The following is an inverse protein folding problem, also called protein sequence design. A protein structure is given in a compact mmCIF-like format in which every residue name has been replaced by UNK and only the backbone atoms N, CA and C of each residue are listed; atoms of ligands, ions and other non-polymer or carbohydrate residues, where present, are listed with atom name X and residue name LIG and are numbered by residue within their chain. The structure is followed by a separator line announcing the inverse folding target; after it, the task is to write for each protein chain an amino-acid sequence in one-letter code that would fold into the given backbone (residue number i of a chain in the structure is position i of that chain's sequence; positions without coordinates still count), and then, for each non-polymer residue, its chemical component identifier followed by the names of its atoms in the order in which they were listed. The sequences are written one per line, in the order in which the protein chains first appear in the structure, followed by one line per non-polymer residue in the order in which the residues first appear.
data_IF_300608124441
#
_entry.id   IF_300608124441
#
_cell.length_a   1.000
_cell.length_b   1.000
_cell.length_c   1.000
_cell.angle_alpha   90.00
_cell.angle_beta   90.00
_cell.angle_gamma   90.00
#
_symmetry.space_group_name_H-M   'P 1'
#
loop_
_entity.id
_entity.type
_entity.pdbx_description
1 polymer ?
#
# COMPACT_ATOMS: atom_id res chain seq x y z
N UNK A 1 -11.57 4.61 12.48
CA UNK A 1 -11.27 3.28 11.85
C UNK A 1 -9.74 3.49 11.41
N UNK A 2 -9.38 2.56 11.47
CA UNK A 2 -7.47 2.50 11.01
C UNK A 2 -7.48 2.36 9.19
N UNK A 3 -7.38 3.29 8.78
CA UNK A 3 -7.15 3.71 7.25
C UNK A 3 -6.48 2.87 6.44
N UNK A 4 -6.84 2.18 5.35
CA UNK A 4 -5.78 1.37 4.36
C UNK A 4 -4.71 2.15 3.56
N UNK A 5 -3.88 1.59 3.85
CA UNK A 5 -2.59 2.08 3.49
C UNK A 5 -1.81 1.90 1.91
N UNK A 6 -2.60 0.55 1.92
CA UNK A 6 -2.47 0.14 0.61
C UNK A 6 -2.16 0.70 -1.38
N UNK A 7 -0.69 0.57 -1.62
CA UNK A 7 -0.91 1.05 -2.46
C UNK A 7 -0.25 2.37 -2.16
N UNK A 8 -0.46 3.27 -1.37
CA UNK A 8 0.45 4.26 -0.74
C UNK A 8 2.16 3.68 -0.30
N UNK A 9 1.94 3.03 0.85
CA UNK A 9 3.25 2.68 0.85
C UNK A 9 3.95 1.05 0.77
N UNK A 10 2.71 0.46 -0.14
CA UNK A 10 3.53 -0.84 -0.72
C UNK A 10 2.35 -1.32 -2.09
N UNK A 11 3.25 -1.90 -2.69
CA UNK A 11 2.32 -2.33 -3.91
C UNK A 11 2.32 -3.61 -4.28
N UNK A 12 2.01 -4.31 -4.71
CA UNK A 12 2.06 -5.86 -5.60
C UNK A 12 1.95 -6.18 -6.59
N UNK A 13 3.39 -6.86 -6.73
CA UNK A 13 4.01 -7.11 -7.87
C UNK A 13 3.43 -8.65 -7.80
N UNK A 14 2.56 -8.85 -9.26
CA UNK A 14 2.55 -10.44 -9.40
C UNK A 14 3.27 -11.13 -10.02
N UNK A 15 2.99 -12.93 -10.36
CA UNK A 15 4.55 -13.36 -11.04
C UNK A 15 4.66 -13.23 -12.26
N UNK A 16 3.75 -12.36 -13.15
CA UNK A 16 3.55 -11.91 -14.86
C UNK A 16 4.53 -10.47 -14.80
N UNK A 17 4.63 -9.78 -13.63
CA UNK A 17 5.07 -8.39 -13.21
C UNK A 17 3.39 -7.50 -13.57
N UNK A 18 2.50 -7.99 -12.92
CA UNK A 18 1.74 -7.38 -12.94
C UNK A 18 1.50 -6.64 -11.54
N UNK A 19 1.20 -4.55 -11.92
CA UNK A 19 1.22 -4.01 -10.39
C UNK A 19 0.04 -3.82 -10.16
N UNK A 20 -0.25 -4.02 -8.57
CA UNK A 20 -1.20 -3.83 -7.96
C UNK A 20 -1.50 -2.93 -6.84
N UNK A 21 -2.04 -2.19 -6.23
CA UNK A 21 -2.16 -1.61 -5.38
C UNK A 21 -2.95 -2.38 -4.00
N UNK A 22 -3.56 -4.00 -4.68
CA UNK A 22 -4.80 -4.09 -3.40
C UNK A 22 -4.56 -5.39 -4.40
N UNK A 23 -4.90 -6.72 -3.67
CA UNK A 23 -5.62 -7.87 -4.12
C UNK A 23 -7.14 -7.66 -5.17
N UNK A 24 -7.83 -6.64 -4.07
CA UNK A 24 -8.95 -6.68 -4.38
C UNK A 24 -9.02 -6.16 -5.35
N UNK A 25 -8.16 -5.04 -6.17
CA UNK A 25 -8.14 -4.04 -7.08
C UNK A 25 -7.22 -4.97 -8.18
N UNK A 26 -8.49 -5.10 -9.69
CA UNK A 26 -7.25 -5.49 -10.32
C UNK A 26 -6.91 -4.12 -11.25
N UNK A 27 -5.83 -4.45 -11.82
CA UNK A 27 -4.97 -3.70 -12.47
C UNK A 27 -4.63 -4.26 -14.09
N UNK A 28 -4.32 -3.22 -15.15
CA UNK A 28 -3.48 -3.73 -16.49
C UNK A 28 -2.41 -3.51 -16.30
N UNK A 29 -1.74 -2.64 -15.32
CA UNK A 29 -0.38 -1.61 -15.26
C UNK A 29 0.42 -3.08 -14.93
N UNK A 30 1.74 -3.20 -15.68
CA UNK A 30 2.92 -4.36 -15.51
C UNK A 30 4.02 -3.54 -15.74
N UNK A 31 5.37 -4.01 -14.89
CA UNK A 31 6.38 -4.03 -14.51
C UNK A 31 7.38 -3.98 -16.22
N UNK A 32 6.53 -4.80 -16.89
CA UNK A 32 7.41 -5.34 -18.58
C UNK A 32 6.95 -4.17 -19.48
N UNK A 33 6.26 -3.64 -19.23
CA UNK A 33 5.76 -2.38 -20.31
C UNK A 33 6.15 -0.91 -20.05
N UNK A 34 6.24 -0.59 -18.43
CA UNK A 34 6.69 0.72 -17.66
C UNK A 34 7.47 0.34 -16.43
N UNK A 35 8.31 1.05 -16.44
CA UNK A 35 9.10 0.89 -14.61
C UNK A 35 8.48 1.41 -13.62
N UNK A 36 8.63 0.95 -12.56
CA UNK A 36 7.83 0.67 -11.29
C UNK A 36 7.40 1.93 -10.82
N UNK A 37 8.54 2.76 -10.62
CA UNK A 37 7.71 4.20 -10.83
C UNK A 37 7.31 5.43 -11.54
N UNK A 38 7.39 5.20 -12.93
CA UNK A 38 6.20 5.16 -14.10
C UNK A 38 4.76 4.71 -13.34
N UNK A 39 4.40 3.88 -13.16
CA UNK A 39 3.18 2.94 -12.70
C UNK A 39 2.83 3.84 -11.37
N UNK A 40 3.61 3.30 -10.24
CA UNK A 40 3.31 4.29 -9.03
C UNK A 40 3.07 6.09 -9.26
N UNK A 41 3.22 6.53 -10.25
CA UNK A 41 2.97 7.85 -10.76
C UNK A 41 2.10 8.12 -12.13
N UNK A 42 1.33 6.94 -12.45
CA UNK A 42 0.79 7.03 -13.22
C UNK A 42 -1.18 7.61 -12.44
N UNK A 43 -1.43 7.89 -13.19
CA UNK A 43 -3.11 8.20 -13.23
C UNK A 43 -3.75 6.95 -12.99
N UNK A 44 -3.48 6.22 -14.04
CA UNK A 44 -4.51 4.68 -13.38
C UNK A 44 -3.87 4.45 -12.41
N UNK A 45 -2.74 4.46 -11.48
CA UNK A 45 -2.31 3.94 -10.57
C UNK A 45 -3.12 4.79 -9.61
N UNK A 46 -3.10 6.17 -9.77
CA UNK A 46 -4.16 6.81 -8.77
C UNK A 46 -5.18 6.32 -9.03
N UNK A 47 -5.84 6.13 -9.89
CA UNK A 47 -7.38 5.81 -9.89
C UNK A 47 -7.42 4.62 -9.05
N UNK A 48 -6.36 3.51 -9.45
CA UNK A 48 -6.70 2.41 -8.27
C UNK A 48 -6.17 2.82 -6.93
N UNK A 49 -5.77 3.18 -6.56
CA UNK A 49 -5.45 3.75 -4.97
C UNK A 49 -6.56 4.40 -4.53
N UNK A 50 -7.57 5.18 -5.28
CA UNK A 50 -8.73 5.93 -4.68
C UNK A 50 -9.91 4.81 -4.90
N UNK A 51 -9.74 3.88 -5.19
CA UNK A 51 -10.38 2.74 -5.50
C UNK A 51 -10.44 1.63 -3.54
N UNK A 52 -8.93 1.95 -3.76
CA UNK A 52 -8.97 1.12 -2.20
C UNK A 52 -8.88 1.95 -1.31
N UNK A 53 -8.95 3.53 -1.53
CA UNK A 53 -9.36 3.96 -0.49
C UNK A 53 -11.11 4.16 -0.04
N UNK A 54 -11.83 3.93 -0.71
CA UNK A 54 -12.98 4.05 -0.87
C UNK A 54 -13.26 2.28 -0.77
N UNK A 55 -12.64 1.64 0.09
CA UNK A 55 -12.83 0.04 0.01
C UNK A 55 -13.14 -0.41 1.21
N UNK A 56 -14.37 -0.61 1.69
CA UNK A 56 -15.03 -1.17 2.94
C UNK A 56 -15.08 -2.28 3.51
N UNK A 57 -14.57 -3.13 2.64
CA UNK A 57 -14.32 -4.60 2.70
C UNK A 57 -13.34 -4.97 4.08
N UNK A 58 -14.03 -5.46 5.17
CA UNK A 58 -13.68 -6.92 6.39
C UNK A 58 -12.16 -7.01 5.82
N UNK A 59 -11.17 -6.89 5.68
CA UNK A 59 -9.72 -7.38 5.22
C UNK A 59 -9.05 -7.91 6.05
N UNK A 60 -8.88 -9.36 5.33
CA UNK A 60 -8.14 -10.31 5.97
C UNK A 60 -6.44 -10.44 6.03
N UNK A 61 -6.34 -9.80 4.80
CA UNK A 61 -4.67 -9.58 4.46
C UNK A 61 -3.66 -8.53 5.73
N UNK A 62 -2.94 -9.87 5.84
CA UNK A 62 -2.17 -8.86 7.39
C UNK A 62 -1.31 -8.15 6.82
N UNK A 63 -0.81 -8.13 5.34
CA UNK A 63 0.04 -7.42 4.65
C UNK A 63 -0.24 -5.75 4.45
N UNK A 64 -1.08 -5.18 4.36
CA UNK A 64 -1.45 -3.76 4.54
C UNK A 64 -1.83 -3.65 5.66
N UNK A 65 -2.28 -4.80 6.97
CA UNK A 65 -3.40 -4.50 8.28
C UNK A 65 -2.23 -3.91 9.11
N UNK A 66 -1.03 -4.24 9.03
CA UNK A 66 -0.21 -4.11 10.02
C UNK A 66 0.60 -2.09 9.77
N UNK A 67 1.01 -2.21 8.63
CA UNK A 67 1.15 -0.89 8.23
C UNK A 67 0.54 0.21 8.42
N UNK A 68 -1.20 -0.49 8.01
CA UNK A 68 -2.07 0.95 8.26
C UNK A 68 -2.19 0.89 10.15
N UNK A 69 -2.37 0.09 10.30
CA UNK A 69 -2.26 0.58 12.05
C UNK A 69 -1.10 1.27 12.29
N UNK A 70 0.52 1.04 12.26
CA UNK A 70 1.62 2.01 12.25
C UNK A 70 1.41 3.29 12.21
N UNK A 71 0.70 3.47 10.41
CA UNK A 71 0.73 4.95 10.30
C UNK A 71 -0.46 5.53 10.79
N UNK A 72 -1.40 4.82 11.70
CA UNK A 72 -2.72 5.30 12.06
C UNK A 72 -1.95 6.52 13.12
N UNK A 73 -2.24 7.89 13.07
CA UNK A 73 -1.52 8.92 13.82
C UNK A 73 -1.97 8.74 15.57
N UNK A 74 -2.62 8.26 16.25
CA UNK A 74 -2.55 7.87 17.43
C UNK A 74 -2.25 6.60 17.97
N UNK A 75 -1.44 5.88 17.10
CA UNK A 75 -0.64 4.20 17.35
C UNK A 75 0.69 5.67 17.56
N UNK A 76 1.20 6.17 16.08
CA UNK A 76 2.68 7.08 15.39
C UNK A 76 3.03 7.81 17.17
N UNK A 77 1.66 8.52 17.56
CA UNK A 77 1.91 9.31 18.62
C UNK A 77 2.57 8.50 20.35
N UNK A 78 1.44 7.36 20.55
CA UNK A 78 2.15 6.60 20.95
C UNK A 78 2.86 5.78 21.77
N UNK A 79 3.67 5.31 20.42
CA UNK A 79 4.93 4.34 19.98
C UNK A 79 5.62 4.97 19.32
N UNK A 80 6.52 6.21 19.49
CA UNK A 80 7.65 6.72 18.41
C UNK A 80 8.75 6.20 18.34
N UNK A 81 9.45 5.56 19.40
CA UNK A 81 10.21 4.83 19.88
C UNK A 81 10.61 3.85 18.68
N UNK A 82 9.09 2.82 19.26
CA UNK A 82 9.14 1.58 18.11
C UNK A 82 9.06 1.80 16.45
N UNK A 83 8.21 2.83 16.36
CA UNK A 83 7.89 3.07 14.87
C UNK A 83 9.25 3.84 14.08
N UNK A 84 10.57 4.66 14.85
CA UNK A 84 11.71 4.72 14.34
C UNK A 84 12.72 3.58 14.50
N UNK A 85 12.63 2.52 15.45
CA UNK A 85 13.64 1.44 15.03
C UNK A 85 13.02 0.80 13.73
N UNK A 86 11.91 0.06 13.78
CA UNK A 86 11.08 -0.23 12.89
C UNK A 86 11.99 0.65 11.50
N UNK A 87 11.46 1.52 11.29
CA UNK A 87 11.49 2.40 9.86
C UNK A 87 13.19 2.23 10.12
N UNK A 88 14.27 2.16 11.09
CA UNK A 88 15.40 1.86 10.81
C UNK A 88 15.98 0.90 10.63
N UNK A 89 15.08 -0.27 10.55
CA UNK A 89 15.73 -1.55 9.66
C UNK A 89 15.37 -1.80 8.43
N UNK A 90 14.42 -1.05 7.88
CA UNK A 90 13.90 -0.96 6.10
C UNK A 90 14.96 0.40 5.54
N UNK A 91 16.00 0.70 6.44
CA UNK A 91 16.96 1.57 5.49
C UNK A 91 18.19 1.19 5.96
#
# INVERSE_FOLDING_TARGET
AVRCVSGLLSVIVGPFGEVSPCYQVPTSLNVRDMSLEEIVLSEQFDDSRRRVAACEAACWDVGPAEPSICFHLPYLLAHPLKIWRQARLNT
#
